data_IF_947001173822
#
_entry.id   IF_947001173822
#
_cell.length_a   1.000
_cell.length_b   1.000
_cell.length_c   1.000
_cell.angle_alpha   90.00
_cell.angle_beta   90.00
_cell.angle_gamma   90.00
#
_symmetry.space_group_name_H-M   'P 1'
#
loop_
_entity.id
_entity.type
_entity.pdbx_description
1 polymer ?
#
# COMPACT_ATOMS: atom_id res chain seq x y z
N UNK A 1 12.81 21.90 -15.19
CA UNK A 1 12.45 20.71 -15.85
C UNK A 1 12.88 20.40 -14.44
N UNK A 2 12.29 20.43 -13.52
CA UNK A 2 12.94 19.59 -12.13
C UNK A 2 11.57 18.65 -12.42
N UNK A 3 12.33 17.36 -12.62
CA UNK A 3 11.50 16.23 -12.81
C UNK A 3 11.84 15.52 -11.42
N UNK A 4 10.52 15.26 -10.64
CA UNK A 4 10.24 14.47 -9.78
C UNK A 4 10.81 13.20 -9.06
N UNK A 5 11.79 12.88 -9.51
CA UNK A 5 12.05 11.69 -10.00
C UNK A 5 12.88 10.71 -8.79
N UNK A 6 12.00 11.08 -7.01
CA UNK A 6 11.92 10.63 -6.13
C UNK A 6 10.17 10.28 -5.37
N UNK A 7 9.26 10.70 -6.44
CA UNK A 7 8.17 10.72 -6.03
C UNK A 7 7.98 9.18 -6.23
N UNK A 8 8.10 8.48 -7.57
CA UNK A 8 7.81 7.11 -7.70
C UNK A 8 8.25 6.43 -6.74
N UNK A 9 9.41 6.58 -6.40
CA UNK A 9 9.96 5.48 -5.16
C UNK A 9 9.34 5.47 -3.65
N UNK A 10 8.40 6.33 -3.90
CA UNK A 10 7.87 6.26 -2.47
C UNK A 10 6.21 5.60 -2.60
N UNK A 11 6.03 6.52 -3.79
CA UNK A 11 4.37 5.65 -4.27
C UNK A 11 4.66 3.68 -4.30
N UNK A 12 5.30 3.60 -5.02
CA UNK A 12 5.65 2.18 -5.67
C UNK A 12 5.90 1.36 -4.69
N UNK A 13 6.31 1.19 -3.47
CA UNK A 13 6.49 0.27 -2.19
C UNK A 13 4.95 0.70 -1.93
N UNK A 14 4.68 1.82 -1.45
CA UNK A 14 3.47 2.13 -0.34
C UNK A 14 2.19 1.54 -1.20
N UNK A 15 2.02 1.83 -2.27
CA UNK A 15 0.55 1.31 -3.33
C UNK A 15 0.75 -0.14 -3.42
N UNK A 16 1.91 -0.62 -3.64
CA UNK A 16 2.56 -2.24 -3.92
C UNK A 16 2.77 -3.12 -2.79
N UNK A 17 3.16 -2.69 -1.99
CA UNK A 17 3.59 -3.67 -0.90
C UNK A 17 2.27 -3.22 0.73
N UNK A 18 2.93 -1.98 1.02
CA UNK A 18 2.06 -1.47 2.43
C UNK A 18 0.62 -1.69 2.45
N UNK A 19 0.20 -0.77 1.40
CA UNK A 19 -1.36 -0.72 1.02
C UNK A 19 -2.22 -2.24 0.84
N UNK A 20 -1.50 -2.80 0.20
CA UNK A 20 -2.33 -4.10 0.10
C UNK A 20 -2.17 -5.07 1.30
N UNK A 21 -0.97 -4.93 2.30
CA UNK A 21 -0.52 -5.80 3.16
C UNK A 21 -1.58 -5.21 4.29
N UNK A 22 -2.04 -3.85 4.10
CA UNK A 22 -3.05 -3.34 5.42
C UNK A 22 -4.30 -4.40 4.70
N UNK A 23 -4.90 -3.95 3.91
CA UNK A 23 -6.20 -4.56 3.23
C UNK A 23 -6.16 -5.77 3.18
N UNK A 24 -5.15 -6.72 3.47
CA UNK A 24 -5.30 -7.89 3.55
C UNK A 24 -5.64 -8.29 5.26
N UNK A 25 -4.51 -7.82 5.84
CA UNK A 25 -5.14 -7.76 7.43
C UNK A 25 -6.23 -7.47 7.69
N UNK A 26 -6.60 -6.37 7.75
CA UNK A 26 -7.41 -5.59 7.79
C UNK A 26 -9.08 -6.60 7.37
N UNK A 27 -8.93 -7.30 5.75
CA UNK A 27 -10.06 -8.08 5.22
C UNK A 27 -10.01 -9.28 6.32
N UNK A 28 -8.81 -9.83 6.32
CA UNK A 28 -8.54 -10.73 7.51
C UNK A 28 -9.36 -11.02 8.93
N UNK A 29 -9.56 -9.87 9.48
CA UNK A 29 -9.61 -9.53 10.49
C UNK A 29 -11.45 -8.95 10.10
N UNK A 30 -11.91 -8.94 9.84
CA UNK A 30 -13.00 -9.16 8.96
C UNK A 30 -13.80 -10.04 8.45
N UNK A 31 -13.32 -11.05 7.50
CA UNK A 31 -13.50 -12.14 7.70
C UNK A 31 -13.95 -12.86 8.89
N UNK A 32 -13.07 -12.78 9.88
CA UNK A 32 -12.79 -13.84 11.34
C UNK A 32 -13.95 -13.27 12.22
N UNK A 33 -14.56 -11.91 12.06
CA UNK A 33 -15.46 -11.21 12.98
C UNK A 33 -16.83 -11.92 12.72
N UNK A 34 -17.07 -12.30 11.39
CA UNK A 34 -18.07 -13.05 10.75
C UNK A 34 -18.36 -14.29 11.15
#
# INVERSE_FOLDING_TARGET
>A
MTTFSSFPSIFVPLVGLVFPAIAMASLSLYVQKN
#
